data_IF_848531053014
#
_entry.id   IF_848531053014
#
_cell.length_a   1.000
_cell.length_b   1.000
_cell.length_c   1.000
_cell.angle_alpha   90.00
_cell.angle_beta   90.00
_cell.angle_gamma   90.00
#
_symmetry.space_group_name_H-M   'P 1'
#
loop_
_entity.id
_entity.type
_entity.pdbx_description
1 polymer ?
#
# COMPACT_ATOMS: atom_id res chain seq x y z
N UNK A 1 -18.00 -4.91 16.79
CA UNK A 1 -17.07 -3.53 17.44
C UNK A 1 -15.71 -3.09 16.34
N UNK A 2 -15.97 -3.50 15.06
CA UNK A 2 -14.72 -3.21 14.34
C UNK A 2 -14.45 -2.32 13.21
N UNK A 3 -15.54 -1.10 13.04
CA UNK A 3 -15.51 -0.38 11.85
C UNK A 3 -14.39 0.49 11.90
N UNK A 4 -14.32 1.08 13.68
CA UNK A 4 -13.78 2.35 13.96
C UNK A 4 -12.28 2.13 13.71
N UNK A 5 -11.73 1.29 13.68
CA UNK A 5 -10.06 0.58 14.18
C UNK A 5 -9.62 0.44 12.87
N UNK A 6 -10.55 0.29 12.05
CA UNK A 6 -10.23 -0.74 10.57
C UNK A 6 -9.83 1.21 10.00
N UNK A 7 -10.75 2.17 10.08
CA UNK A 7 -11.07 3.35 9.66
C UNK A 7 -9.79 3.94 9.96
N UNK A 8 -9.32 3.41 11.37
CA UNK A 8 -7.84 4.45 11.75
C UNK A 8 -6.79 3.64 10.88
N UNK A 9 -6.36 2.44 10.95
CA UNK A 9 -5.65 1.54 10.28
C UNK A 9 -5.60 2.11 8.53
N UNK A 10 -6.64 2.20 8.26
CA UNK A 10 -6.80 2.47 6.88
C UNK A 10 -6.72 4.46 6.58
N UNK A 11 -6.62 5.19 7.51
CA UNK A 11 -5.72 6.33 7.54
C UNK A 11 -4.55 6.57 7.53
N UNK A 12 -4.36 5.44 8.47
CA UNK A 12 -2.36 5.42 8.54
C UNK A 12 -1.90 4.64 7.48
N UNK A 13 -2.26 4.03 6.50
CA UNK A 13 -1.87 3.33 5.97
C UNK A 13 -1.95 4.27 4.33
N UNK A 14 -3.23 4.99 4.48
CA UNK A 14 -3.07 6.24 3.04
C UNK A 14 -2.52 7.29 3.56
N UNK A 15 -2.14 7.59 4.50
CA UNK A 15 -1.02 9.06 4.81
C UNK A 15 0.58 8.45 4.40
N UNK A 16 0.99 6.50 4.76
CA UNK A 16 1.96 6.18 4.07
C UNK A 16 1.88 6.01 2.84
N UNK A 17 0.76 5.91 2.12
CA UNK A 17 0.94 5.62 0.69
C UNK A 17 1.04 6.65 0.02
N UNK A 18 0.19 8.02 0.00
CA UNK A 18 0.72 9.45 0.17
C UNK A 18 2.03 9.91 0.09
N UNK A 19 2.57 9.72 1.15
CA UNK A 19 4.34 10.17 1.48
C UNK A 19 4.70 9.34 0.50
N UNK A 20 4.63 7.86 0.60
CA UNK A 20 5.74 7.26 -0.73
C UNK A 20 5.14 7.48 -2.25
N UNK A 21 4.02 7.52 -2.51
CA UNK A 21 3.95 8.63 -3.68
C UNK A 21 4.40 9.17 -3.73
N UNK A 22 4.28 10.27 -3.56
CA UNK A 22 4.68 11.74 -3.77
C UNK A 22 6.54 11.24 -3.71
N UNK A 23 6.96 11.05 -2.63
CA UNK A 23 8.73 10.41 -2.69
C UNK A 23 8.97 9.69 -4.29
N UNK A 24 8.21 9.17 -4.67
CA UNK A 24 8.12 7.88 -5.80
C UNK A 24 8.23 8.37 -6.93
N UNK A 25 7.21 9.72 -7.07
CA UNK A 25 6.77 10.50 -8.54
C UNK A 25 8.57 11.39 -8.31
N UNK A 26 8.48 12.38 -7.30
CA UNK A 26 10.07 12.46 -7.18
C UNK A 26 11.25 12.37 -7.80
N UNK A 27 11.67 10.58 -7.03
CA UNK A 27 12.68 9.74 -7.61
C UNK A 27 12.38 9.64 -9.02
N UNK A 28 11.36 8.72 -9.27
CA UNK A 28 11.42 8.36 -11.01
C UNK A 28 11.15 9.55 -11.94
N UNK A 29 11.48 11.26 -11.50
CA UNK A 29 11.53 12.01 -12.64
C UNK A 29 13.29 12.41 -12.50
N UNK A 30 14.00 11.65 -11.38
CA UNK A 30 15.65 12.31 -11.35
C UNK A 30 16.18 10.86 -11.85
N UNK A 31 15.83 9.48 -11.51
CA UNK A 31 16.47 8.16 -11.60
C UNK A 31 15.68 7.32 -12.63
N UNK A 32 16.62 6.72 -13.73
CA UNK A 32 16.16 5.62 -14.18
C UNK A 32 16.42 4.21 -14.24
N UNK A 33 16.01 3.94 -12.81
CA UNK A 33 16.23 2.58 -12.26
C UNK A 33 14.45 2.08 -12.77
N UNK A 34 14.77 0.73 -13.07
CA UNK A 34 13.36 0.14 -13.54
C UNK A 34 13.05 -0.23 -12.20
N UNK A 35 13.25 -0.06 -10.86
CA UNK A 35 11.88 -0.23 -9.67
C UNK A 35 10.93 0.56 -9.84
N UNK A 36 10.27 -0.41 -9.47
CA UNK A 36 8.18 -0.42 -9.93
C UNK A 36 8.02 0.31 -8.36
N UNK A 37 6.83 1.09 -8.43
CA UNK A 37 6.43 1.34 -7.36
C UNK A 37 6.43 0.77 -5.86
N UNK A 38 5.80 -0.35 -6.12
CA UNK A 38 5.94 -1.37 -5.14
C UNK A 38 7.04 -2.02 -4.34
N UNK A 39 8.67 -2.31 -5.26
CA UNK A 39 9.86 -1.82 -4.53
C UNK A 39 10.58 -1.11 -3.92
N UNK A 40 10.06 0.01 -4.29
CA UNK A 40 10.24 1.67 -3.77
C UNK A 40 9.54 1.96 -2.40
N UNK A 41 8.02 1.48 -2.05
CA UNK A 41 7.08 1.38 -1.13
C UNK A 41 7.86 0.24 0.09
N UNK A 42 8.21 -0.73 -1.04
CA UNK A 42 9.00 -1.76 0.18
C UNK A 42 10.42 -1.07 1.08
N UNK A 43 10.55 -0.01 1.19
CA UNK A 43 11.44 0.32 1.49
C UNK A 43 10.76 1.12 3.32
N UNK A 44 9.52 1.29 2.77
CA UNK A 44 9.00 1.63 3.75
C UNK A 44 7.92 0.66 4.88
N UNK A 45 8.77 -0.51 4.76
CA UNK A 45 7.81 -1.72 5.62
C UNK A 45 7.74 -1.44 7.01
N UNK A 46 8.96 -0.75 7.45
CA UNK A 46 8.62 -0.97 9.21
C UNK A 46 7.17 0.00 9.30
N UNK A 47 7.15 1.28 8.52
CA UNK A 47 5.90 2.40 9.01
C UNK A 47 4.62 1.43 8.70
N UNK A 48 4.08 0.52 6.88
CA UNK A 48 3.33 -0.07 7.13
C UNK A 48 3.39 -1.75 7.97
N UNK A 49 4.13 -1.94 8.71
CA UNK A 49 4.20 -3.29 10.21
C UNK A 49 3.01 -2.33 11.48
N UNK A 50 3.59 -1.34 11.49
CA UNK A 50 3.35 -0.43 12.45
C UNK A 50 1.71 -0.05 11.77
N UNK A 51 1.49 0.57 11.21
CA UNK A 51 0.42 0.77 10.54
C UNK A 51 -0.83 -0.20 10.64
N UNK A 52 -0.74 -1.41 9.97
CA UNK A 52 -1.16 -2.39 10.03
C UNK A 52 -1.19 -3.46 11.20
N UNK A 53 -0.47 -3.31 12.01
CA UNK A 53 -0.55 -3.97 13.05
C UNK A 53 0.00 -5.19 12.95
N UNK A 54 1.22 -5.60 11.93
CA UNK A 54 1.23 -7.01 11.32
C UNK A 54 2.87 -7.00 11.38
N UNK A 55 3.42 -7.19 12.70
CA UNK A 55 5.11 -7.50 12.85
C UNK A 55 5.30 -8.30 11.87
N UNK A 56 5.10 -9.34 11.39
CA UNK A 56 5.26 -10.32 10.34
C UNK A 56 5.24 -10.36 9.32
N UNK A 57 4.54 -9.08 8.56
CA UNK A 57 4.63 -8.62 7.33
C UNK A 57 5.57 -8.57 6.73
N UNK A 58 6.36 -9.02 5.37
CA UNK A 58 7.68 -9.25 4.89
C UNK A 58 7.62 -8.53 3.24
N UNK A 59 8.58 -7.88 3.30
CA UNK A 59 8.95 -7.24 2.05
C UNK A 59 7.93 -7.62 0.74
N UNK A 60 8.31 -9.05 0.52
CA UNK A 60 7.67 -9.61 -0.33
C UNK A 60 6.39 -9.98 -0.87
N UNK A 61 5.61 -9.84 0.55
CA UNK A 61 4.11 -9.78 1.25
C UNK A 61 3.19 -8.46 0.42
N UNK A 62 4.39 -7.37 1.29
CA UNK A 62 4.21 -6.16 0.88
C UNK A 62 4.12 -5.50 -0.36
N UNK A 63 4.95 -6.02 -1.08
CA UNK A 63 5.05 -5.80 -2.14
C UNK A 63 4.30 -6.45 -3.15
N UNK A 64 3.97 -7.90 -3.10
CA UNK A 64 2.80 -8.50 -3.71
C UNK A 64 1.77 -8.07 -3.52
N UNK A 65 0.97 -7.54 -2.50
CA UNK A 65 -0.71 -6.64 -2.13
C UNK A 65 -0.63 -5.82 -3.00
N UNK A 66 0.65 -4.63 -3.28
CA UNK A 66 0.86 -3.73 -3.69
C UNK A 66 0.49 -4.01 -5.25
N UNK A 67 1.39 -4.84 -5.81
CA UNK A 67 1.23 -4.92 -6.93
C UNK A 67 -0.13 -5.32 -7.61
N UNK A 68 -0.83 -6.38 -6.73
CA UNK A 68 -2.15 -7.00 -6.81
C UNK A 68 -3.00 -5.50 -7.14
N UNK A 69 -3.26 -4.63 -5.53
CA UNK A 69 -3.81 -3.71 -5.82
C UNK A 69 -3.85 -2.90 -6.93
N UNK A 70 -2.39 -2.32 -7.20
CA UNK A 70 -2.51 -1.87 -8.44
C UNK A 70 -3.37 -2.31 -9.90
N UNK A 71 -3.05 -3.65 -10.09
CA UNK A 71 -3.29 -4.39 -11.34
C UNK A 71 -4.84 -4.07 -10.96
N UNK A 72 -5.51 -4.36 -9.59
CA UNK A 72 -7.04 -4.34 -9.73
C UNK A 72 -7.55 -2.88 -9.71
N UNK A 73 -6.95 -1.38 -9.31
CA UNK A 73 -7.16 -0.42 -9.43
C UNK A 73 -7.18 -0.07 -11.33
N UNK A 74 -6.00 -0.45 -11.98
CA UNK A 74 -6.26 -0.11 -13.37
C UNK A 74 -7.19 -0.95 -13.71
N UNK A 75 -7.73 -1.77 -13.51
CA UNK A 75 -8.65 -3.14 -14.20
C UNK A 75 -10.22 -2.89 -13.64
N UNK A 76 -10.45 -2.04 -12.06
CA UNK A 76 -11.58 -2.21 -11.83
C UNK A 76 -12.02 -0.33 -11.77
N UNK A 77 -11.70 0.48 -11.75
CA UNK A 77 -11.42 1.38 -11.38
C UNK A 77 -10.53 2.77 -11.36
N UNK A 78 -9.74 2.36 -12.61
CA UNK A 78 -9.02 3.70 -13.15
C UNK A 78 -9.01 4.88 -12.81
N UNK A 79 -10.29 5.67 -12.80
CA UNK A 79 -10.45 7.17 -12.41
C UNK A 79 -10.31 7.68 -10.82
N UNK A 80 -10.73 6.24 -9.94
CA UNK A 80 -11.05 6.98 -8.86
C UNK A 80 -9.46 7.13 -8.43
N UNK A 81 -9.92 7.48 -7.17
CA UNK A 81 -8.70 8.09 -6.26
C UNK A 81 -7.37 6.51 -6.05
N UNK A 82 -6.49 6.94 -6.41
CA UNK A 82 -5.37 5.48 -5.97
C UNK A 82 -5.35 5.55 -4.84
N UNK A 83 -5.05 6.21 -4.20
CA UNK A 83 -4.24 6.25 -2.75
C UNK A 83 -5.13 5.49 -1.90
N UNK A 84 -6.68 6.41 -1.66
CA UNK A 84 -7.65 5.65 -0.92
C UNK A 84 -8.20 4.66 -1.26
N UNK A 85 -8.05 4.13 -2.54
CA UNK A 85 -8.35 2.72 -3.18
C UNK A 85 -7.41 1.77 -2.54
N UNK A 86 -6.02 2.50 -2.67
CA UNK A 86 -4.70 1.13 -2.44
C UNK A 86 -4.56 0.98 -0.52
N UNK A 87 -5.27 2.28 0.52
CA UNK A 87 -5.16 2.34 1.30
C UNK A 87 -6.16 0.83 2.27
N UNK A 88 -7.64 1.07 1.21
CA UNK A 88 -8.67 0.05 1.67
C UNK A 88 -8.34 -1.02 1.41
N UNK A 89 -7.65 -1.19 0.32
CA UNK A 89 -7.45 -2.58 -0.26
C UNK A 89 -6.01 -3.44 0.31
N UNK A 90 -5.25 -2.09 0.93
CA UNK A 90 -4.05 -3.04 1.52
C UNK A 90 -5.00 -3.47 3.14
N UNK A 91 -5.88 -2.69 4.16
CA UNK A 91 -6.40 -3.08 5.22
C UNK A 91 -6.99 -4.08 5.37
N UNK A 92 -7.92 -4.14 3.76
CA UNK A 92 -8.63 -5.56 3.98
C UNK A 92 -7.85 -6.46 3.61
N UNK A 93 -6.61 -6.70 2.95
CA UNK A 93 -5.94 -7.54 2.27
C UNK A 93 -5.36 -8.34 3.97
N UNK A 94 -4.69 -7.36 4.62
CA UNK A 94 -3.60 -7.48 5.92
C UNK A 94 -4.92 -8.04 6.87
N UNK A 95 -6.03 -7.63 6.99
CA UNK A 95 -6.92 -7.92 7.60
C UNK A 95 -7.41 -9.71 7.63
N UNK A 96 -7.58 -9.41 6.02
CA UNK A 96 -8.21 -11.07 5.87
C UNK A 96 -7.27 -12.57 6.42
N UNK A 97 -6.08 -12.05 6.52
CA UNK A 97 -5.13 -12.75 7.49
C UNK A 97 -4.55 -13.81 5.99
N UNK A 98 -4.28 -12.79 4.70
CA UNK A 98 -3.80 -13.13 3.33
C UNK A 98 -4.65 -14.42 2.82
N UNK A 99 -5.70 -13.94 1.93
CA UNK A 99 -6.51 -14.99 1.16
C UNK A 99 -5.89 -14.73 -0.74
N UNK A 100 -5.21 -15.87 -1.24
CA UNK A 100 -5.13 -15.82 -2.44
C UNK A 100 -4.77 -14.89 -3.35
#
# INVERSE_FOLDING_TARGET
>A
MNSKHNESITREVLHIIEETSAAYHSFSLHDYTNADYAEFAGMAIAQFKNALRDPALTREQLEKILRKGMKKHRVMDPSSNWSGFMASYITRATNANHPE
#
